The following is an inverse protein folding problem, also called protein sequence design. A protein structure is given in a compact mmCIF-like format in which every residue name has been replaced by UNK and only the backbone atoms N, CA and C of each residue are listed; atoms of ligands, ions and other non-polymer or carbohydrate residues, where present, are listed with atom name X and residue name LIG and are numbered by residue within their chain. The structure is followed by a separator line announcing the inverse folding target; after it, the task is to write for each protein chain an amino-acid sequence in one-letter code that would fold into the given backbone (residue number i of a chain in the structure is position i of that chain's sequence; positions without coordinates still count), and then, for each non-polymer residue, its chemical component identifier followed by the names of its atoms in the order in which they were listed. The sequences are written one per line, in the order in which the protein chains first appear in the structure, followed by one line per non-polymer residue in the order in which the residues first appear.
data_IF_170611812010
#
_entry.id   IF_170611812010
#
_cell.length_a   1.000
_cell.length_b   1.000
_cell.length_c   1.000
_cell.angle_alpha   90.00
_cell.angle_beta   90.00
_cell.angle_gamma   90.00
#
_symmetry.space_group_name_H-M   'P 1'
#
loop_
_entity.id
_entity.type
_entity.pdbx_description
1 polymer ?
#
# COMPACT_ATOMS: atom_id res chain seq x y z
N UNK A 1 8.03 -4.99 24.34
CA UNK A 1 6.69 -5.11 22.99
C UNK A 1 6.88 -3.71 22.25
N UNK A 2 7.50 -3.15 21.22
CA UNK A 2 7.48 -2.09 20.85
C UNK A 2 5.82 -1.88 20.10
N UNK A 3 5.19 -0.83 19.99
CA UNK A 3 4.42 -0.38 19.07
C UNK A 3 4.51 0.65 17.99
N UNK A 4 4.46 -0.15 16.84
CA UNK A 4 4.09 0.61 15.75
C UNK A 4 3.20 1.76 15.38
N UNK A 5 3.16 3.37 15.00
CA UNK A 5 2.21 3.50 13.93
C UNK A 5 2.30 3.66 12.90
N UNK A 6 1.67 3.86 12.24
CA UNK A 6 1.34 3.49 10.41
C UNK A 6 0.43 4.87 10.17
N UNK A 7 0.55 5.69 9.61
CA UNK A 7 -0.18 7.37 9.23
C UNK A 7 -0.33 6.94 8.14
N UNK A 8 -0.96 6.42 6.90
CA UNK A 8 -1.52 5.88 5.43
C UNK A 8 -1.92 7.67 5.09
N UNK A 9 -1.68 8.05 4.31
CA UNK A 9 -1.72 9.52 3.48
C UNK A 9 -2.01 9.15 2.28
N UNK A 10 -1.39 8.63 1.49
CA UNK A 10 -1.74 8.63 0.05
C UNK A 10 -1.68 7.44 -0.56
N UNK A 11 -2.55 6.76 -1.84
CA UNK A 11 -2.18 6.00 -2.80
C UNK A 11 -1.60 6.04 -3.87
N UNK A 12 -0.96 5.95 -5.05
CA UNK A 12 -0.93 6.07 -6.45
C UNK A 12 -1.37 4.97 -7.27
N UNK A 13 -2.37 4.30 -7.79
CA UNK A 13 -2.85 3.07 -8.26
C UNK A 13 -2.58 3.53 -9.72
N UNK A 14 -1.97 2.64 -10.40
CA UNK A 14 -1.29 2.15 -11.23
C UNK A 14 -0.06 3.26 -11.83
N UNK A 15 0.72 3.08 -10.93
CA UNK A 15 1.74 3.97 -10.70
C UNK A 15 2.80 3.47 -11.47
N UNK A 16 3.61 4.21 -12.66
CA UNK A 16 4.51 3.91 -13.81
C UNK A 16 5.62 3.40 -13.44
N UNK A 17 5.72 4.09 -12.19
CA UNK A 17 7.22 3.85 -11.70
C UNK A 17 6.66 2.05 -10.63
N UNK A 18 5.92 1.41 -10.92
CA UNK A 18 5.15 0.25 -10.12
C UNK A 18 5.59 -1.18 -10.77
N UNK A 19 5.75 -0.69 -12.05
CA UNK A 19 5.88 -1.69 -13.19
C UNK A 19 4.76 -2.17 -13.40
N UNK A 20 3.48 -1.93 -13.28
CA UNK A 20 2.12 -2.32 -14.45
C UNK A 20 2.89 -3.13 -15.57
N UNK A 21 1.94 -4.11 -16.05
CA UNK A 21 2.00 -4.52 -16.89
C UNK A 21 0.66 -5.35 -17.31
N UNK A 22 0.80 -6.27 -18.35
CA UNK A 22 -0.32 -6.94 -18.60
C UNK A 22 -1.06 -7.96 -17.74
N UNK A 23 -0.61 -8.55 -16.53
CA UNK A 23 -0.34 -9.24 -15.72
C UNK A 23 -1.07 -8.47 -14.38
N UNK A 24 0.19 -7.41 -13.86
CA UNK A 24 -0.22 -7.06 -12.84
C UNK A 24 -0.30 -4.97 -13.04
N UNK A 25 -0.91 -4.56 -11.98
CA UNK A 25 -1.23 -3.75 -11.65
C UNK A 25 -0.21 -2.74 -10.90
N UNK A 26 0.62 -1.58 -10.67
CA UNK A 26 1.10 -1.38 -9.60
C UNK A 26 1.11 -0.51 -9.20
N UNK A 27 0.60 -0.07 -7.63
CA UNK A 27 0.43 0.84 -6.99
C UNK A 27 1.56 1.29 -5.49
N UNK A 28 1.69 2.67 -5.58
CA UNK A 28 2.42 2.72 -4.27
C UNK A 28 1.67 3.14 -3.10
N UNK A 29 1.92 3.35 -2.03
CA UNK A 29 1.09 3.62 -0.80
C UNK A 29 2.22 4.17 -0.07
N UNK A 30 1.74 5.64 0.21
CA UNK A 30 2.73 6.15 1.34
C UNK A 30 2.10 6.63 2.58
N UNK A 31 3.19 6.69 3.28
CA UNK A 31 2.89 6.44 4.93
C UNK A 31 3.52 7.05 5.68
N UNK A 32 3.59 7.40 7.13
CA UNK A 32 4.73 7.55 7.83
C UNK A 32 4.76 6.03 8.56
N UNK A 33 5.61 6.11 9.85
CA UNK A 33 5.87 5.09 10.72
C UNK A 33 6.59 5.58 11.70
N UNK A 34 5.79 5.48 12.90
CA UNK A 34 6.33 6.21 14.29
C UNK A 34 6.54 4.61 14.80
N UNK A 35 7.84 4.28 15.19
CA UNK A 35 8.15 2.94 16.24
C UNK A 35 9.08 4.28 17.70
N UNK A 36 8.66 3.06 18.67
CA UNK A 36 9.36 3.51 19.76
C UNK A 36 9.54 4.83 20.05
N UNK A 37 8.59 6.16 19.70
CA UNK A 37 9.00 7.94 19.30
C UNK A 37 10.10 8.28 18.28
N UNK A 38 10.48 7.37 17.54
CA UNK A 38 11.31 7.63 16.37
C UNK A 38 10.35 7.58 14.67
N UNK A 39 10.31 8.49 14.55
CA UNK A 39 9.89 9.30 13.00
C UNK A 39 9.91 9.01 12.11
N UNK A 40 9.37 8.07 11.09
CA UNK A 40 9.85 7.78 9.74
C UNK A 40 9.29 8.16 8.34
N UNK A 41 9.52 9.87 8.09
CA UNK A 41 8.06 10.53 7.02
C UNK A 41 8.77 10.09 5.65
N UNK A 42 7.38 10.24 5.03
CA UNK A 42 7.31 9.40 3.64
C UNK A 42 8.03 8.72 3.19
N UNK A 43 7.69 7.30 3.79
CA UNK A 43 7.78 6.25 3.71
C UNK A 43 7.31 5.48 2.48
N UNK A 44 7.28 4.53 1.49
CA UNK A 44 6.18 4.10 0.78
C UNK A 44 6.45 2.38 0.95
N UNK A 45 5.38 1.97 0.03
CA UNK A 45 5.66 0.34 -0.43
C UNK A 45 5.28 0.63 -1.98
N UNK A 46 5.56 -0.09 -2.40
CA UNK A 46 4.84 -0.69 -3.60
C UNK A 46 4.00 -1.84 -3.76
N UNK A 47 3.05 -1.92 -4.23
CA UNK A 47 1.86 -2.81 -3.90
C UNK A 47 1.86 -3.46 -5.18
N UNK A 48 1.89 -4.63 -5.49
CA UNK A 48 0.91 -5.37 -6.99
C UNK A 48 0.12 -6.41 -6.90
N UNK A 49 -0.83 -6.10 -7.84
CA UNK A 49 -2.39 -6.93 -7.60
C UNK A 49 -2.40 -7.91 -9.27
N UNK A 50 -2.25 -8.58 -9.21
CA UNK A 50 -3.05 -9.17 -10.26
C UNK A 50 -4.33 -8.84 -10.85
N UNK A 51 -4.36 -8.92 -12.16
CA UNK A 51 -5.59 -8.60 -12.86
C UNK A 51 -6.77 -9.60 -12.48
N UNK A 52 -6.47 -10.74 -11.91
CA UNK A 52 -7.33 -11.68 -11.68
C UNK A 52 -7.97 -10.91 -10.18
N UNK A 53 -9.56 -11.33 -10.36
CA UNK A 53 -10.42 -10.61 -9.47
C UNK A 53 -10.03 -11.35 -7.82
N UNK A 54 -10.02 -10.83 -6.87
CA UNK A 54 -9.48 -11.38 -5.30
C UNK A 54 -8.36 -11.85 -5.19
N UNK A 55 -7.16 -11.81 -6.12
CA UNK A 55 -6.23 -12.48 -6.33
C UNK A 55 -5.20 -11.65 -5.29
N UNK A 56 -4.59 -12.56 -4.10
CA UNK A 56 -3.56 -11.71 -3.17
C UNK A 56 -2.87 -10.56 -3.54
N UNK A 57 -2.38 -9.74 -2.55
CA UNK A 57 -1.73 -8.38 -3.50
C UNK A 57 -0.28 -9.02 -2.76
N UNK A 58 0.30 -8.17 -3.78
CA UNK A 58 1.83 -8.44 -3.16
C UNK A 58 2.75 -7.00 -2.77
N UNK A 59 2.62 -7.37 -1.63
CA UNK A 59 3.53 -5.87 -1.07
C UNK A 59 4.80 -5.96 -0.54
N UNK A 60 5.70 -5.35 -1.27
CA UNK A 60 6.45 -5.11 -0.68
C UNK A 60 7.40 -4.72 0.73
N UNK A 61 8.22 -4.95 1.53
CA UNK A 61 8.74 -3.90 2.30
C UNK A 61 8.95 -2.66 2.25
N UNK A 62 8.31 -2.02 3.18
CA UNK A 62 8.28 -0.45 3.56
C UNK A 62 10.42 -0.21 2.73
N UNK A 63 9.98 0.92 1.83
CA UNK A 63 11.15 1.84 1.32
C UNK A 63 11.76 2.61 1.99
N UNK A 64 12.45 2.93 2.95
CA UNK A 64 12.98 4.31 3.73
C UNK A 64 12.80 3.57 5.52
N UNK A 65 12.92 2.56 5.39
CA UNK A 65 12.40 1.62 6.79
C UNK A 65 13.05 0.66 6.66
N UNK A 66 14.33 0.30 7.33
CA UNK A 66 15.23 -1.43 7.80
C UNK A 66 15.16 -1.56 8.52
N UNK A 67 14.23 -1.25 9.74
CA UNK A 67 14.24 -1.57 11.21
C UNK A 67 13.24 -3.15 11.10
N UNK A 68 12.84 -3.48 12.11
CA UNK A 68 11.81 -4.75 12.45
C UNK A 68 10.52 -4.48 12.37
N UNK A 69 9.96 -5.35 11.81
CA UNK A 69 8.71 -4.57 11.70
C UNK A 69 7.73 -6.16 11.53
N UNK A 70 6.83 -6.02 11.91
CA UNK A 70 5.55 -7.06 11.91
C UNK A 70 4.54 -7.14 10.17
N UNK A 71 5.52 -7.82 9.34
CA UNK A 71 5.50 -7.86 8.13
C UNK A 71 4.12 -8.04 7.65
N UNK A 72 3.61 -9.23 8.18
CA UNK A 72 2.29 -10.05 7.83
C UNK A 72 1.29 -9.03 8.08
N UNK A 73 1.37 -8.43 9.65
CA UNK A 73 0.70 -7.45 9.79
C UNK A 73 0.57 -6.49 9.20
N UNK A 74 1.53 -6.00 8.62
CA UNK A 74 1.32 -4.59 7.83
C UNK A 74 1.04 -4.41 6.31
N UNK A 75 1.42 -6.03 5.76
CA UNK A 75 0.79 -6.45 4.72
C UNK A 75 -0.65 -6.25 4.72
N UNK A 76 -1.31 -6.87 5.60
CA UNK A 76 -2.64 -7.03 6.25
C UNK A 76 -3.04 -5.51 6.34
N UNK A 77 -2.29 -4.68 6.80
CA UNK A 77 -2.98 -3.26 7.07
C UNK A 77 -2.93 -2.56 5.06
N UNK A 78 -2.31 -2.75 4.54
CA UNK A 78 -1.65 -2.25 3.13
C UNK A 78 -2.89 -2.57 2.48
N UNK A 79 -3.27 -3.74 2.29
CA UNK A 79 -4.11 -4.15 1.97
C UNK A 79 -5.71 -3.78 2.06
N UNK A 80 -5.96 -3.91 3.39
CA UNK A 80 -7.12 -3.26 4.27
C UNK A 80 -7.60 -1.69 3.66
N UNK A 81 -6.01 -1.10 3.69
CA UNK A 81 -5.97 0.51 3.23
C UNK A 81 -6.08 0.89 1.58
N UNK A 82 -5.71 -0.27 0.84
CA UNK A 82 -6.26 0.15 -0.60
C UNK A 82 -7.45 -0.62 -1.04
N UNK A 83 -8.01 -1.44 -0.48
CA UNK A 83 -8.99 -1.89 -0.49
C UNK A 83 -10.21 -0.80 -0.64
N UNK A 84 -10.10 -0.28 0.71
CA UNK A 84 -11.06 1.06 1.36
C UNK A 84 -11.20 2.36 0.15
N UNK A 85 -9.58 2.53 0.02
CA UNK A 85 -9.42 4.03 -0.18
C UNK A 85 -9.41 3.81 -1.60
N UNK A 86 -9.27 2.89 -2.74
CA UNK A 86 -9.63 2.66 -4.45
C UNK A 86 -11.18 1.52 -4.89
N UNK A 87 -11.73 1.49 -3.62
CA UNK A 87 -12.84 0.88 -4.08
C UNK A 87 -12.80 -0.78 -4.08
N UNK A 88 -13.51 -1.58 -4.49
CA UNK A 88 -13.53 -2.78 -4.77
C UNK A 88 -13.29 -3.23 -5.73
N UNK A 89 -12.88 -2.39 -6.82
CA UNK A 89 -13.53 -2.46 -8.61
C UNK A 89 -12.22 -2.03 -8.80
N UNK A 90 -10.92 -2.26 -8.73
CA UNK A 90 -9.48 -1.90 -8.88
C UNK A 90 -8.46 -2.66 -9.61
N UNK A 91 -9.10 -4.05 -9.53
CA UNK A 91 -8.45 -5.37 -10.17
C UNK A 91 -9.79 -6.29 -11.12
N UNK A 92 -10.79 -5.22 -11.86
CA UNK A 92 -11.82 -6.19 -12.84
C UNK A 92 -11.05 -6.35 -13.68
N UNK A 93 -11.88 -7.56 -14.99
CA UNK A 93 -11.40 -7.94 -16.29
C UNK A 93 -11.28 -6.18 -17.10
N UNK A 94 -12.02 -5.63 -16.78
CA UNK A 94 -11.93 -3.81 -17.46
C UNK A 94 -11.70 -3.10 -16.31
N UNK A 95 -11.00 -3.68 -15.19
CA UNK A 95 -10.85 -2.77 -13.98
C UNK A 95 -10.55 -1.13 -13.93
N UNK A 96 -10.94 -0.20 -13.19
CA UNK A 96 -10.30 1.20 -13.31
C UNK A 96 -9.30 1.44 -13.67
N UNK A 97 -8.68 0.56 -12.65
CA UNK A 97 -6.53 0.53 -12.49
C UNK A 97 -5.95 0.84 -13.64
N UNK A 98 -6.29 0.41 -14.94
CA UNK A 98 -5.79 0.62 -15.92
C UNK A 98 -6.26 1.76 -16.57
N UNK A 99 -7.32 2.41 -16.67
CA UNK A 99 -7.26 4.03 -17.71
C UNK A 99 -7.35 4.90 -16.06
N UNK A 100 -6.71 4.94 -15.14
CA UNK A 100 -6.24 5.18 -14.34
C UNK A 100 -5.04 5.68 -13.80
N UNK A 101 -4.32 5.75 -15.02
CA UNK A 101 -2.87 5.57 -14.71
C UNK A 101 -2.01 6.73 -13.53
N UNK A 102 -1.63 6.90 -12.62
CA UNK A 102 -0.46 7.40 -11.67
C UNK A 102 -1.49 8.14 -11.30
N UNK A 103 -2.81 7.37 -10.75
CA UNK A 103 -4.19 8.22 -9.99
C UNK A 103 -3.89 8.19 -8.50
N UNK A 104 -3.52 9.60 -8.35
CA UNK A 104 -3.71 9.95 -6.86
C UNK A 104 -4.71 9.76 -5.65
N UNK A 105 -4.77 9.48 -4.67
CA UNK A 105 -5.94 9.12 -3.89
C UNK A 105 -5.58 9.52 -2.11
N UNK A 106 -5.46 10.83 -2.09
CA UNK A 106 -5.33 11.30 -0.98
C UNK A 106 -6.66 10.89 0.31
N UNK A 107 -6.41 9.88 1.42
CA UNK A 107 -6.84 9.47 2.24
C UNK A 107 -6.16 9.21 3.88
N UNK A 108 -6.15 9.60 4.54
CA UNK A 108 -5.95 9.10 5.92
C UNK A 108 -6.67 8.05 6.53
N UNK A 109 -5.38 6.93 7.01
CA UNK A 109 -5.29 6.35 8.00
C UNK A 109 -4.96 5.84 8.81
N UNK A 110 -5.22 6.33 10.33
CA UNK A 110 -3.85 5.76 11.07
C UNK A 110 -4.24 4.47 12.27
N UNK A 111 -3.82 3.48 12.16
CA UNK A 111 -3.40 2.26 12.67
C UNK A 111 -2.59 1.82 13.75
N UNK A 112 -2.38 1.00 14.74
CA UNK A 112 -1.13 0.61 15.56
C UNK A 112 -1.39 -0.53 15.66
N UNK A 113 0.38 -1.11 15.70
CA UNK A 113 0.28 -2.76 15.69
C UNK A 113 1.36 -3.01 16.65
N UNK A 114 1.53 -4.40 16.83
CA UNK A 114 2.82 -4.84 17.54
C UNK A 114 4.09 -4.98 16.52
N UNK A 115 5.11 -4.86 16.66
CA UNK A 115 6.79 -4.91 15.83
C UNK A 115 7.06 -6.30 16.34
#
# INVERSE_FOLDING_TARGET
MAIATVTFRRCVVNASVAGSNERYVGSRVFFDLNIDGREFVDVYTDVRAAREENAPLSVIPPLGYDGPLNFPVFQGLVEFYLRNTAGGSWAGPEGLGLRLRDWAIEQEMVVQFEV
#
